data_IF_662563917659
#
_entry.id   IF_662563917659
#
_cell.length_a   1.000
_cell.length_b   1.000
_cell.length_c   1.000
_cell.angle_alpha   90.00
_cell.angle_beta   90.00
_cell.angle_gamma   90.00
#
_symmetry.space_group_name_H-M   'P 1'
#
loop_
_entity.id
_entity.type
_entity.pdbx_description
1 polymer ?
#
# COMPACT_ATOMS: atom_id res chain seq x y z
N UNK A 1 11.82 5.70 -15.29
CA UNK A 1 10.52 5.17 -14.95
C UNK A 1 10.70 3.89 -15.07
N UNK A 2 10.98 3.18 -13.86
CA UNK A 2 10.70 1.19 -14.19
C UNK A 2 9.61 0.82 -12.91
N UNK A 3 8.69 0.76 -14.14
CA UNK A 3 7.31 0.38 -13.31
C UNK A 3 7.77 -1.11 -13.51
N UNK A 4 7.70 -1.70 -12.26
CA UNK A 4 7.97 -3.54 -12.05
C UNK A 4 6.92 -4.42 -12.20
N UNK A 5 5.77 -3.40 -11.79
CA UNK A 5 4.06 -4.32 -11.66
C UNK A 5 2.74 -3.47 -12.27
N UNK A 6 2.37 -3.79 -13.26
CA UNK A 6 1.36 -3.43 -13.74
C UNK A 6 0.18 -4.15 -12.77
N UNK A 7 -1.04 -3.09 -12.82
CA UNK A 7 -2.15 -4.09 -12.23
C UNK A 7 -3.21 -3.25 -12.58
N UNK A 8 -4.64 -3.65 -12.69
CA UNK A 8 -5.90 -3.56 -13.19
C UNK A 8 -5.47 -2.13 -12.21
N UNK A 9 -6.57 -1.29 -13.54
CA UNK A 9 -7.03 0.23 -12.61
C UNK A 9 -8.15 -0.42 -11.72
N UNK A 10 -7.78 -0.38 -10.53
CA UNK A 10 -9.00 0.06 -9.61
C UNK A 10 -10.00 0.96 -9.73
N UNK A 11 -9.77 2.20 -10.15
CA UNK A 11 -10.98 3.31 -10.67
C UNK A 11 -11.71 2.61 -11.55
N UNK A 12 -10.74 2.83 -12.87
CA UNK A 12 -11.42 2.88 -14.10
C UNK A 12 -11.68 1.37 -14.63
N UNK A 13 -12.99 1.26 -14.14
CA UNK A 13 -13.21 -0.55 -14.90
C UNK A 13 -13.89 -0.68 -16.16
N UNK A 14 -12.50 -0.13 -16.67
CA UNK A 14 -12.24 0.07 -18.51
C UNK A 14 -11.54 -1.32 -18.62
N UNK A 15 -11.53 -2.82 -19.25
CA UNK A 15 -10.77 -3.74 -19.97
C UNK A 15 -9.63 -2.47 -20.16
N UNK A 16 -8.50 -3.54 -20.20
CA UNK A 16 -7.21 -3.45 -20.78
C UNK A 16 -6.63 -2.10 -20.34
N UNK A 17 -6.90 -1.44 -19.54
CA UNK A 17 -6.60 -0.28 -18.58
C UNK A 17 -5.75 -0.85 -17.25
N UNK A 18 -4.04 -0.94 -17.52
CA UNK A 18 -3.39 -0.98 -16.43
C UNK A 18 -2.44 -0.30 -15.81
N UNK A 19 -2.14 0.49 -15.08
CA UNK A 19 -1.22 1.27 -14.25
C UNK A 19 -0.21 0.75 -13.32
N UNK A 20 0.77 1.90 -13.14
CA UNK A 20 1.62 0.77 -12.14
C UNK A 20 1.61 1.38 -10.66
N UNK A 21 1.70 0.29 -10.45
CA UNK A 21 1.11 -0.17 -8.96
C UNK A 21 2.42 0.13 -7.62
N UNK A 22 3.67 -0.42 -8.35
CA UNK A 22 4.71 -0.12 -7.37
C UNK A 22 5.46 1.12 -7.41
N UNK A 23 5.24 2.07 -8.10
CA UNK A 23 6.20 3.29 -8.84
C UNK A 23 7.01 3.80 -7.67
N UNK A 24 7.16 3.63 -6.63
CA UNK A 24 7.33 4.03 -5.43
C UNK A 24 9.00 3.04 -5.15
N UNK A 25 9.70 4.02 -4.52
CA UNK A 25 11.19 2.88 -4.21
C UNK A 25 11.25 1.81 -3.17
N UNK A 26 12.08 1.19 -3.05
CA UNK A 26 12.22 0.66 -1.87
C UNK A 26 10.88 -0.67 -1.58
N UNK A 27 10.89 -1.16 -0.47
CA UNK A 27 10.23 -2.60 -0.30
C UNK A 27 9.01 -2.42 0.29
N UNK A 28 7.47 -2.82 0.85
CA UNK A 28 7.04 -3.04 1.90
C UNK A 28 7.72 -3.47 3.29
N UNK A 29 7.43 -3.35 3.94
CA UNK A 29 7.95 -3.60 5.49
C UNK A 29 7.26 -4.93 5.85
N UNK A 30 8.25 -5.36 6.05
CA UNK A 30 7.42 -6.98 6.99
C UNK A 30 6.84 -6.85 8.40
N UNK A 31 6.09 -7.09 8.70
CA UNK A 31 5.60 -7.74 10.00
C UNK A 31 5.08 -8.24 10.51
N UNK A 32 5.74 -9.00 11.66
CA UNK A 32 4.96 -11.01 11.63
C UNK A 32 4.16 -10.42 12.83
N UNK A 33 3.70 -9.53 13.72
CA UNK A 33 3.36 -9.89 15.01
C UNK A 33 2.22 -8.27 15.07
N UNK A 34 1.14 -8.87 15.10
CA UNK A 34 0.18 -7.48 15.84
C UNK A 34 0.45 -6.95 16.88
N UNK A 35 0.39 -5.42 17.21
CA UNK A 35 0.22 -4.95 18.53
C UNK A 35 -1.13 -5.76 19.56
N UNK A 36 -0.69 -5.92 20.60
CA UNK A 36 -1.94 -5.94 21.48
C UNK A 36 -2.88 -4.59 21.47
N UNK A 37 -3.84 -4.98 21.52
CA UNK A 37 -5.42 -4.63 20.80
C UNK A 37 -5.52 -3.09 21.47
N UNK A 38 -4.71 -2.03 20.60
CA UNK A 38 -5.72 -0.75 20.60
C UNK A 38 -6.80 -0.90 19.92
N UNK A 39 -7.43 -1.48 19.48
CA UNK A 39 -8.01 -2.01 18.55
C UNK A 39 -8.90 -0.13 17.89
N UNK A 40 -8.90 0.64 18.66
CA UNK A 40 -10.02 1.94 18.02
C UNK A 40 -9.08 2.95 17.94
N UNK A 41 -8.06 3.16 18.55
CA UNK A 41 -7.30 4.53 18.18
C UNK A 41 -6.31 3.93 17.24
N UNK A 42 -5.48 2.86 16.72
CA UNK A 42 -4.59 2.47 16.08
C UNK A 42 -5.83 2.90 14.47
N UNK A 43 -6.52 2.71 13.98
CA UNK A 43 -7.45 3.00 12.70
C UNK A 43 -7.34 4.51 12.39
N UNK A 44 -7.02 5.39 13.69
CA UNK A 44 -6.87 7.09 13.66
C UNK A 44 -5.33 7.48 13.14
N UNK A 45 -5.81 7.77 11.69
CA UNK A 45 -4.24 7.82 10.84
C UNK A 45 -4.10 7.07 9.71
N UNK A 46 -4.44 5.78 9.78
CA UNK A 46 -4.27 4.50 8.99
C UNK A 46 -4.53 5.04 7.34
N UNK A 47 -3.58 5.27 6.46
CA UNK A 47 -4.22 5.66 5.08
C UNK A 47 -4.06 4.43 4.04
N UNK A 48 -5.44 3.99 3.53
CA UNK A 48 -6.01 3.17 3.21
C UNK A 48 -5.17 3.13 1.53
N UNK A 49 -4.74 2.20 0.36
CA UNK A 49 -4.60 2.97 -0.61
C UNK A 49 -5.10 1.39 -1.27
N UNK A 50 -4.94 1.53 -3.14
CA UNK A 50 -4.77 0.45 -4.20
C UNK A 50 -3.18 0.74 -4.21
N UNK A 51 -2.84 1.51 -4.68
CA UNK A 51 -1.51 1.89 -5.74
C UNK A 51 -0.21 2.76 -4.73
N UNK A 52 0.76 2.54 -4.68
CA UNK A 52 1.90 3.09 -4.75
C UNK A 52 1.88 4.77 -4.94
N UNK A 53 1.72 5.34 -6.19
CA UNK A 53 1.10 6.88 -6.29
C UNK A 53 -0.07 7.02 -5.65
N UNK A 54 -0.98 7.07 -4.78
CA UNK A 54 -1.97 7.10 -3.68
C UNK A 54 -0.76 7.89 -2.18
N UNK A 55 0.58 7.20 -1.97
CA UNK A 55 1.25 6.95 -0.94
C UNK A 55 2.00 8.19 -1.16
N UNK A 56 2.71 8.61 0.05
CA UNK A 56 3.78 9.66 0.00
C UNK A 56 5.21 8.99 -0.83
N UNK A 57 6.22 9.97 -1.75
CA UNK A 57 6.80 9.38 -2.73
C UNK A 57 7.34 8.22 -1.74
N UNK A 58 8.07 8.16 -0.64
CA UNK A 58 8.95 7.34 0.52
C UNK A 58 7.93 6.48 0.96
N UNK A 59 7.14 6.46 0.52
CA UNK A 59 5.72 5.12 1.31
C UNK A 59 5.50 3.90 0.18
N UNK A 60 5.19 2.97 0.47
CA UNK A 60 4.81 1.92 -0.49
C UNK A 60 3.30 1.80 0.21
N UNK A 61 2.61 1.06 -0.83
CA UNK A 61 0.61 0.71 -0.64
C UNK A 61 0.89 -0.88 -0.14
N UNK A 62 0.97 -1.19 1.15
CA UNK A 62 1.48 -2.44 1.31
C UNK A 62 0.27 -3.49 2.30
N UNK A 63 -0.09 -4.42 2.04
CA UNK A 63 -0.67 -5.24 2.74
C UNK A 63 -0.37 -5.14 4.43
N UNK A 64 -1.12 -4.84 5.24
CA UNK A 64 -1.03 -4.37 6.70
C UNK A 64 -1.91 -6.11 6.89
N UNK A 65 -1.19 -7.25 7.94
CA UNK A 65 -1.71 -8.31 8.21
C UNK A 65 -3.05 -8.02 9.55
N UNK A 66 -2.60 -7.21 10.46
CA UNK A 66 -3.23 -6.90 11.38
C UNK A 66 -4.61 -5.70 10.92
N UNK A 67 -4.56 -4.85 9.65
CA UNK A 67 -5.93 -4.16 9.34
C UNK A 67 -6.43 -5.58 8.14
N UNK A 68 -5.78 -6.23 7.71
CA UNK A 68 -5.88 -6.98 6.53
C UNK A 68 -6.57 -6.31 5.76
N UNK A 69 -6.11 -4.98 5.22
CA UNK A 69 -6.29 -4.45 3.84
C UNK A 69 -4.94 -3.60 3.48
N UNK A 70 -4.80 -3.09 2.44
CA UNK A 70 -3.57 -2.26 2.11
C UNK A 70 -3.53 -0.87 2.48
N UNK A 71 -2.17 -0.34 3.02
CA UNK A 71 -2.05 0.82 3.95
C UNK A 71 -0.94 1.26 3.16
N UNK A 72 -0.50 2.58 3.20
CA UNK A 72 0.52 3.39 2.68
C UNK A 72 1.58 3.11 4.48
N UNK A 73 2.87 2.18 4.28
CA UNK A 73 3.51 1.86 5.51
C UNK A 73 5.11 3.43 4.63
N UNK A 74 5.94 3.50 5.48
CA UNK A 74 7.66 3.72 5.60
C UNK A 74 7.92 2.68 4.34
N UNK A 75 8.85 2.88 3.19
CA UNK A 75 9.20 2.06 2.41
C UNK A 75 11.06 1.52 3.45
N UNK A 76 10.90 0.57 3.17
CA UNK A 76 12.31 0.08 3.71
C UNK A 76 13.22 -0.08 2.56
N UNK A 77 14.44 0.78 2.72
CA UNK A 77 15.40 1.06 1.83
C UNK A 77 15.73 0.05 0.86
#
# INVERSE_FOLDING_TARGET
>A
SSCSTFCKDPYLNIQGEYVCCDKNPGTCPERDECPPLAQEDVRQGIRFCHYDPECHPNEKCCFDICIKQKVCKLADP
#
